data_IF_734942326556
#
_entry.id   IF_734942326556
#
_cell.length_a   1.000
_cell.length_b   1.000
_cell.length_c   1.000
_cell.angle_alpha   90.00
_cell.angle_beta   90.00
_cell.angle_gamma   90.00
#
_symmetry.space_group_name_H-M   'P 1'
#
loop_
_entity.id
_entity.type
_entity.pdbx_description
1 polymer ?
#
# COMPACT_ATOMS: atom_id res chain seq x y z
N UNK A 1 48.64 68.49 38.12
CA UNK A 1 49.58 67.71 39.96
C UNK A 1 48.29 67.53 40.11
N UNK A 2 48.63 66.68 41.02
CA UNK A 2 48.33 65.53 42.13
C UNK A 2 46.57 64.89 42.32
N UNK A 3 47.27 63.67 42.49
CA UNK A 3 46.61 63.10 43.90
C UNK A 3 45.04 62.77 43.51
N UNK A 4 44.58 61.49 43.64
CA UNK A 4 44.95 60.46 44.15
C UNK A 4 44.27 59.84 45.25
N UNK A 5 43.56 59.01 45.06
CA UNK A 5 43.16 57.64 46.00
C UNK A 5 41.87 57.60 47.38
N UNK A 6 40.98 56.54 46.90
CA UNK A 6 40.45 55.95 47.87
C UNK A 6 39.04 56.27 48.70
N UNK A 7 38.04 56.26 48.14
CA UNK A 7 37.42 54.22 48.75
C UNK A 7 36.97 54.95 50.12
N UNK A 8 35.68 54.47 49.97
CA UNK A 8 35.11 55.20 51.55
C UNK A 8 33.15 55.12 51.21
N UNK A 9 32.30 53.60 51.15
CA UNK A 9 30.89 53.83 52.05
C UNK A 9 30.14 54.45 51.51
N UNK A 10 29.02 54.02 50.88
CA UNK A 10 27.48 54.16 50.38
C UNK A 10 26.91 53.01 49.76
N UNK A 11 27.52 51.88 50.02
CA UNK A 11 26.87 50.79 49.33
C UNK A 11 25.45 50.41 50.42
N UNK A 12 24.37 52.01 50.40
CA UNK A 12 23.18 51.79 51.21
C UNK A 12 22.10 52.60 50.31
N UNK A 13 21.61 52.34 49.50
CA UNK A 13 20.21 52.44 48.76
C UNK A 13 20.45 51.70 46.76
N UNK A 14 19.05 51.71 46.90
CA UNK A 14 18.39 50.77 45.74
C UNK A 14 18.67 48.91 45.65
N UNK A 15 18.90 48.25 47.03
CA UNK A 15 17.79 47.26 47.02
C UNK A 15 16.74 47.70 46.67
N UNK A 16 15.89 47.53 44.93
CA UNK A 16 14.43 47.86 45.34
C UNK A 16 14.02 47.94 43.58
N UNK A 17 14.84 48.16 42.77
CA UNK A 17 15.04 48.09 41.51
C UNK A 17 14.26 46.49 40.58
N UNK A 18 15.17 45.82 40.78
CA UNK A 18 16.16 44.88 39.88
C UNK A 18 14.82 43.44 40.15
N UNK A 19 14.55 43.67 41.19
CA UNK A 19 13.39 42.04 41.02
C UNK A 19 11.80 42.04 40.45
N UNK A 20 12.14 42.76 39.41
CA UNK A 20 10.63 42.73 38.53
C UNK A 20 10.78 43.03 36.99
N UNK A 21 11.69 41.96 36.31
CA UNK A 21 11.90 41.98 34.58
C UNK A 21 12.43 40.60 34.61
N UNK A 22 12.04 39.37 35.31
CA UNK A 22 12.20 38.39 34.33
C UNK A 22 10.94 37.34 34.20
N UNK A 23 10.00 37.85 33.34
CA UNK A 23 8.93 37.32 32.89
C UNK A 23 9.00 35.92 32.14
N UNK A 24 8.09 35.07 32.25
CA UNK A 24 7.66 33.69 31.34
C UNK A 24 9.20 32.58 30.82
N UNK A 25 9.01 31.62 32.12
CA UNK A 25 9.17 30.27 31.92
C UNK A 25 7.95 29.57 32.34
N UNK A 26 6.52 29.20 31.63
CA UNK A 26 6.10 28.64 31.98
C UNK A 26 6.40 27.12 32.18
N UNK A 27 6.50 26.90 33.46
CA UNK A 27 6.79 25.07 33.62
C UNK A 27 5.79 25.21 35.54
N UNK A 28 4.68 24.70 35.33
CA UNK A 28 4.51 23.83 36.21
C UNK A 28 2.58 23.46 35.57
N UNK A 29 2.28 22.43 34.90
CA UNK A 29 1.23 21.78 34.89
C UNK A 29 0.93 21.28 36.32
N UNK A 30 0.44 21.78 37.24
CA UNK A 30 0.22 21.26 38.87
C UNK A 30 -1.24 20.00 37.98
N UNK A 31 -0.61 18.63 37.80
CA UNK A 31 -1.16 17.29 37.80
C UNK A 31 -1.53 17.16 39.48
N UNK A 32 -2.96 17.81 39.74
CA UNK A 32 -3.45 17.40 41.14
C UNK A 32 -3.85 15.89 41.06
N UNK A 33 -3.08 14.92 41.88
CA UNK A 33 -3.28 13.83 41.89
C UNK A 33 -3.53 13.95 43.35
N UNK A 34 -5.28 13.71 43.31
CA UNK A 34 -5.78 13.79 44.79
C UNK A 34 -6.17 12.08 44.96
N UNK A 35 -4.65 12.06 45.68
CA UNK A 35 -4.17 10.71 46.55
C UNK A 35 -5.17 10.46 47.41
N UNK A 36 -6.06 9.75 47.33
CA UNK A 36 -7.32 9.43 48.50
C UNK A 36 -6.70 8.37 49.68
N UNK A 37 -6.24 8.78 50.69
CA UNK A 37 -6.31 7.70 52.02
C UNK A 37 -7.39 6.88 51.80
N UNK A 38 -7.59 5.76 51.31
CA UNK A 38 -8.53 4.73 51.54
C UNK A 38 -7.89 3.22 50.49
N UNK A 39 -7.59 2.39 51.71
CA UNK A 39 -8.03 1.31 50.84
C UNK A 39 -6.98 0.09 50.15
N UNK A 40 -5.93 -0.57 50.91
CA UNK A 40 -4.98 -1.57 50.41
C UNK A 40 -6.32 -2.65 50.41
N UNK A 41 -7.20 -2.59 49.43
CA UNK A 41 -8.24 -4.41 49.09
C UNK A 41 -8.76 -3.84 47.66
N UNK A 42 -8.31 -3.04 46.58
CA UNK A 42 -8.69 -2.71 45.39
C UNK A 42 -7.89 -2.88 44.25
N UNK A 43 -7.11 -4.00 44.39
CA UNK A 43 -5.99 -4.37 44.00
C UNK A 43 -6.00 -5.49 43.10
N UNK A 44 -7.33 -5.58 42.69
CA UNK A 44 -7.72 -7.05 41.41
C UNK A 44 -8.60 -7.01 40.71
N UNK A 45 -9.45 -5.43 40.42
CA UNK A 45 -10.20 -5.06 39.46
C UNK A 45 -9.18 -3.93 38.26
N UNK A 46 -8.25 -3.81 38.38
CA UNK A 46 -7.42 -2.83 37.21
C UNK A 46 -6.50 -3.43 36.51
N UNK A 47 -6.34 -5.23 36.42
CA UNK A 47 -5.36 -6.34 35.97
C UNK A 47 -6.16 -6.83 34.98
N UNK A 48 -7.40 -6.61 34.72
CA UNK A 48 -8.17 -7.34 33.55
C UNK A 48 -8.33 -6.40 32.00
N UNK A 49 -7.82 -5.07 32.49
CA UNK A 49 -8.41 -4.15 31.24
C UNK A 49 -6.85 -4.20 30.38
N UNK A 50 -6.07 -4.23 30.51
CA UNK A 50 -4.52 -4.23 30.14
C UNK A 50 -4.29 -4.66 29.20
N UNK A 51 -4.90 -6.44 28.51
CA UNK A 51 -4.52 -7.48 27.85
C UNK A 51 -5.02 -7.79 27.22
N UNK A 52 -6.29 -6.97 26.57
CA UNK A 52 -6.94 -7.63 25.35
C UNK A 52 -6.60 -6.59 23.90
N UNK A 53 -5.61 -6.03 23.62
CA UNK A 53 -4.97 -4.67 23.02
C UNK A 53 -3.99 -5.11 22.26
N UNK A 54 -3.71 -6.51 21.74
CA UNK A 54 -2.11 -6.96 20.72
C UNK A 54 -2.26 -7.74 19.81
N UNK A 55 -3.62 -8.46 19.62
CA UNK A 55 -3.70 -9.38 18.51
C UNK A 55 -4.87 -9.25 17.13
N UNK A 56 -5.11 -8.24 17.22
CA UNK A 56 -5.72 -8.11 15.43
C UNK A 56 -4.68 -8.02 14.35
N UNK A 57 -4.10 -9.25 14.38
CA UNK A 57 -3.21 -9.37 12.92
C UNK A 57 -3.91 -8.97 12.09
N UNK A 58 -3.53 -7.75 11.55
CA UNK A 58 -3.88 -7.95 10.33
C UNK A 58 -3.31 -8.67 9.29
N UNK A 59 -3.55 -10.14 9.22
CA UNK A 59 -3.21 -11.32 8.07
C UNK A 59 -3.69 -10.35 7.08
N UNK A 60 -2.97 -9.80 6.22
CA UNK A 60 -3.53 -9.41 4.36
C UNK A 60 -2.64 -10.50 4.15
N UNK A 61 -3.55 -11.47 3.35
CA UNK A 61 -3.31 -12.35 2.28
C UNK A 61 -3.19 -11.83 1.20
N UNK A 62 -1.92 -12.14 0.66
CA UNK A 62 -1.62 -11.67 -0.80
C UNK A 62 -2.39 -12.49 -1.48
N UNK A 63 -3.45 -11.24 -2.55
CA UNK A 63 -4.07 -11.58 -3.69
C UNK A 63 -3.23 -12.78 -4.90
N UNK A 64 -3.88 -14.22 -4.73
CA UNK A 64 -3.36 -15.00 -5.68
C UNK A 64 -4.11 -14.49 -7.04
N UNK A 65 -3.12 -14.82 -8.03
CA UNK A 65 -3.30 -14.96 -9.54
C UNK A 65 -3.15 -15.81 -10.30
N UNK A 66 -4.37 -16.74 -10.62
CA UNK A 66 -3.97 -17.84 -11.52
C UNK A 66 -4.93 -17.60 -12.95
N UNK A 67 -3.82 -18.29 -14.05
CA UNK A 67 -4.40 -17.93 -14.77
C UNK A 67 -4.37 -19.46 -15.73
N UNK A 68 -5.58 -20.08 -16.10
CA UNK A 68 -5.54 -21.49 -16.99
C UNK A 68 -5.14 -22.71 -16.14
N UNK A 69 -5.45 -22.39 -14.61
CA UNK A 69 -5.50 -23.33 -13.54
C UNK A 69 -3.66 -22.97 -12.88
N UNK A 70 -2.89 -22.43 -13.46
CA UNK A 70 -1.52 -22.00 -13.09
C UNK A 70 -1.33 -20.71 -12.14
N UNK A 71 -0.53 -21.26 -11.19
CA UNK A 71 -0.37 -19.91 -10.54
C UNK A 71 0.53 -18.72 -10.98
N UNK A 72 0.16 -18.14 -11.59
CA UNK A 72 1.35 -16.98 -11.69
C UNK A 72 2.04 -15.95 -10.83
N UNK A 73 3.08 -15.79 -10.70
CA UNK A 73 3.46 -15.46 -9.70
C UNK A 73 4.53 -13.71 -10.32
N UNK A 74 3.93 -12.97 -9.67
CA UNK A 74 4.58 -11.32 -9.77
C UNK A 74 5.08 -10.74 -8.34
N UNK A 75 5.84 -10.00 -8.79
CA UNK A 75 6.40 -8.89 -7.52
C UNK A 75 5.96 -7.85 -6.90
N UNK A 76 4.80 -7.64 -7.79
CA UNK A 76 3.37 -6.46 -7.11
C UNK A 76 2.45 -8.00 -7.05
N UNK A 77 1.49 -7.49 -5.80
CA UNK A 77 0.22 -8.42 -5.87
C UNK A 77 -0.35 -7.21 -6.70
N UNK A 78 -1.80 -8.13 -6.96
CA UNK A 78 -2.74 -7.46 -7.33
C UNK A 78 -3.21 -6.52 -6.18
N UNK A 79 -3.86 -5.48 -6.46
CA UNK A 79 -4.42 -4.34 -5.64
C UNK A 79 -5.80 -4.53 -5.67
N UNK A 80 -6.58 -4.48 -4.98
CA UNK A 80 -8.40 -4.11 -5.04
C UNK A 80 -8.44 -2.54 -4.51
N UNK A 81 -8.73 -1.58 -4.79
CA UNK A 81 -9.28 -0.44 -5.08
C UNK A 81 -11.05 -0.43 -5.37
N UNK A 82 -11.72 0.41 -4.43
CA UNK A 82 -13.04 0.10 -4.55
C UNK A 82 -13.87 -0.95 -4.57
N UNK A 83 -13.93 -1.20 -5.86
CA UNK A 83 -15.08 -2.73 -6.44
C UNK A 83 -14.11 -3.78 -7.48
N UNK A 84 -12.91 -2.88 -7.72
CA UNK A 84 -12.03 -3.43 -9.44
C UNK A 84 -10.96 -3.99 -8.43
N UNK A 85 -10.28 -4.86 -9.22
CA UNK A 85 -8.92 -5.91 -8.79
C UNK A 85 -8.32 -5.07 -9.95
N UNK A 86 -7.21 -4.34 -9.52
CA UNK A 86 -5.74 -4.25 -10.10
C UNK A 86 -4.77 -5.01 -10.46
N UNK A 87 -4.28 -5.89 -11.80
CA UNK A 87 -3.30 -6.93 -11.85
C UNK A 87 -2.09 -6.09 -12.28
N UNK A 88 -0.57 -6.53 -12.27
CA UNK A 88 0.47 -6.36 -12.94
C UNK A 88 -0.05 -6.63 -14.47
N UNK A 89 -0.40 -5.64 -15.12
CA UNK A 89 -0.48 -5.66 -16.57
C UNK A 89 0.86 -6.98 -17.65
N UNK A 90 1.82 -7.06 -17.26
CA UNK A 90 2.87 -7.73 -17.70
C UNK A 90 2.41 -8.73 -17.47
N UNK A 91 2.59 -9.46 -16.22
CA UNK A 91 2.26 -10.58 -15.47
C UNK A 91 0.97 -11.52 -16.13
N UNK A 92 0.13 -11.04 -16.19
CA UNK A 92 -1.08 -11.19 -17.11
C UNK A 92 -0.91 -11.46 -18.42
N UNK A 93 -0.38 -10.53 -19.13
CA UNK A 93 -0.18 -11.22 -20.39
C UNK A 93 0.92 -11.70 -21.02
N UNK A 94 1.81 -12.28 -20.24
CA UNK A 94 2.71 -13.02 -20.46
C UNK A 94 1.93 -14.16 -20.25
N UNK A 95 1.49 -14.57 -19.52
CA UNK A 95 0.99 -15.78 -18.80
C UNK A 95 0.06 -15.62 -20.05
N UNK A 96 -0.73 -15.17 -20.43
CA UNK A 96 -2.06 -15.49 -21.74
C UNK A 96 -1.50 -15.44 -22.63
N UNK A 97 0.49 -15.47 -23.17
CA UNK A 97 0.75 -15.93 -24.48
C UNK A 97 1.02 -14.04 -25.16
N UNK A 98 0.88 -13.13 -24.41
CA UNK A 98 0.47 -11.62 -25.39
C UNK A 98 1.84 -10.58 -24.66
N UNK A 99 2.17 -10.16 -26.28
CA UNK A 99 3.45 -9.34 -25.70
C UNK A 99 3.07 -7.78 -25.53
N UNK A 100 3.85 -7.57 -24.59
CA UNK A 100 3.25 -5.71 -23.96
C UNK A 100 4.65 -4.93 -24.35
N UNK A 101 4.20 -3.84 -24.91
CA UNK A 101 5.51 -2.67 -25.62
C UNK A 101 4.92 -1.45 -24.53
N UNK A 102 5.94 -1.17 -23.99
CA UNK A 102 5.67 0.58 -23.32
C UNK A 102 6.42 1.43 -23.81
N UNK A 103 5.94 2.17 -24.11
CA UNK A 103 6.54 3.79 -24.51
C UNK A 103 6.69 4.60 -23.39
N UNK A 104 8.35 4.72 -22.79
CA UNK A 104 8.50 5.68 -21.24
C UNK A 104 7.88 7.27 -21.85
N UNK A 105 8.58 7.54 -23.00
CA UNK A 105 8.08 8.83 -23.25
C UNK A 105 6.51 9.27 -23.91
N UNK A 106 6.04 8.91 -24.35
CA UNK A 106 4.63 8.83 -24.83
C UNK A 106 3.44 8.67 -23.55
N UNK A 107 4.16 7.52 -22.79
CA UNK A 107 3.38 7.02 -21.73
C UNK A 107 2.46 5.72 -22.26
N UNK A 108 2.70 5.36 -23.78
CA UNK A 108 1.76 4.49 -24.89
C UNK A 108 2.02 3.13 -23.80
N UNK A 109 0.89 2.06 -24.41
CA UNK A 109 0.90 0.84 -23.55
C UNK A 109 0.34 0.19 -25.06
N UNK A 110 0.91 -0.76 -25.58
CA UNK A 110 0.23 -1.53 -26.48
C UNK A 110 0.41 -3.60 -26.11
N UNK A 111 -0.63 -3.87 -25.91
CA UNK A 111 -0.66 -5.08 -25.92
C UNK A 111 -1.55 -6.32 -27.08
N UNK A 112 -0.48 -7.25 -27.24
CA UNK A 112 -0.90 -7.61 -28.84
C UNK A 112 -1.00 -9.32 -28.35
N UNK A 113 -2.28 -10.17 -28.47
CA UNK A 113 -2.24 -11.28 -28.56
C UNK A 113 -3.14 -12.23 -29.82
N UNK A 114 -2.34 -12.86 -30.66
CA UNK A 114 -2.49 -13.31 -31.77
C UNK A 114 -3.30 -11.79 -32.70
N UNK A 115 -4.43 -11.61 -33.04
CA UNK A 115 -5.47 -10.90 -33.50
C UNK A 115 -5.45 -9.29 -32.56
N UNK A 116 -5.65 -9.68 -31.34
CA UNK A 116 -6.34 -9.08 -30.53
C UNK A 116 -5.10 -7.67 -30.22
N UNK A 117 -5.17 -6.86 -30.22
CA UNK A 117 -4.32 -5.48 -30.15
C UNK A 117 -5.00 -4.66 -29.16
N UNK A 118 -4.23 -4.40 -27.94
CA UNK A 118 -5.08 -3.13 -27.23
C UNK A 118 -4.13 -2.21 -26.84
N UNK A 119 -4.62 -1.20 -26.99
CA UNK A 119 -3.83 0.18 -27.12
C UNK A 119 -4.28 1.15 -25.87
N UNK A 120 -3.35 1.53 -24.66
CA UNK A 120 -4.15 2.06 -23.73
C UNK A 120 -2.96 3.26 -23.30
N UNK A 121 -2.81 4.65 -22.44
CA UNK A 121 -1.95 4.86 -22.43
C UNK A 121 -2.38 5.52 -20.27
N UNK A 122 -0.66 5.25 -20.10
CA UNK A 122 -0.35 5.98 -18.36
C UNK A 122 -1.22 6.87 -17.95
N UNK A 123 -2.18 6.77 -16.85
CA UNK A 123 -3.35 7.89 -16.38
C UNK A 123 -4.19 8.05 -17.21
N UNK A 124 -4.63 7.55 -18.38
CA UNK A 124 -5.46 7.61 -19.46
C UNK A 124 -6.70 6.70 -18.90
N UNK A 125 -7.80 7.27 -18.68
CA UNK A 125 -8.85 6.36 -19.12
C UNK A 125 -9.41 5.94 -20.43
N UNK A 126 -8.73 6.54 -21.65
CA UNK A 126 -9.29 6.24 -23.39
C UNK A 126 -8.27 5.04 -23.22
N UNK A 127 -8.63 3.73 -23.87
CA UNK A 127 -7.98 2.85 -24.59
C UNK A 127 -8.68 2.63 -25.77
N UNK A 128 -8.12 1.38 -26.30
CA UNK A 128 -8.75 1.17 -27.83
C UNK A 128 -8.51 -0.01 -28.18
N UNK A 129 -9.51 -0.90 -28.64
CA UNK A 129 -9.32 -2.51 -28.94
C UNK A 129 -9.68 -2.75 -30.09
N UNK A 130 -8.47 -3.14 -30.79
CA UNK A 130 -8.53 -3.28 -32.25
C UNK A 130 -9.37 -1.81 -33.11
N UNK A 131 -8.41 -0.94 -32.41
CA UNK A 131 -8.86 0.30 -33.55
C UNK A 131 -9.82 1.05 -32.39
N UNK A 132 -10.94 -0.04 -32.13
CA UNK A 132 -12.17 0.60 -31.88
C UNK A 132 -12.31 1.22 -30.20
N UNK A 133 -12.64 2.38 -30.10
CA UNK A 133 -12.60 3.16 -28.76
C UNK A 133 -13.22 2.42 -27.49
N UNK A 134 -12.27 2.69 -26.59
CA UNK A 134 -13.31 2.17 -24.82
C UNK A 134 -12.73 3.26 -24.04
N UNK A 135 -13.74 2.76 -22.95
CA UNK A 135 -13.71 3.69 -21.44
C UNK A 135 -13.01 2.52 -20.73
N UNK A 136 -12.01 2.97 -19.84
CA UNK A 136 -11.67 2.29 -18.97
C UNK A 136 -12.08 2.82 -17.29
N UNK A 137 -12.83 2.05 -16.15
CA UNK A 137 -13.18 2.49 -15.25
C UNK A 137 -12.04 3.14 -14.41
N UNK A 138 -10.90 2.39 -14.32
CA UNK A 138 -9.62 3.81 -13.79
C UNK A 138 -8.90 3.24 -14.76
N UNK A 139 -7.76 4.49 -14.82
CA UNK A 139 -6.82 4.59 -15.55
C UNK A 139 -5.65 3.74 -15.07
N UNK A 140 -4.90 3.43 -16.18
CA UNK A 140 -3.47 2.53 -15.95
C UNK A 140 -2.56 3.54 -14.94
N UNK A 141 -2.08 2.80 -13.67
CA UNK A 141 -1.37 3.50 -12.70
C UNK A 141 0.20 2.68 -12.58
N UNK A 142 0.91 3.31 -12.18
CA UNK A 142 2.17 2.51 -11.84
C UNK A 142 2.14 2.10 -9.95
N UNK A 143 2.88 1.26 -9.74
CA UNK A 143 3.05 0.42 -8.35
C UNK A 143 4.15 -0.04 -8.39
N UNK A 144 5.13 0.39 -7.68
CA UNK A 144 7.11 -0.86 -7.46
C UNK A 144 7.29 -0.40 -8.84
N UNK A 145 7.00 0.35 -9.74
CA UNK A 145 7.55 -0.06 -11.39
C UNK A 145 7.03 -0.87 -12.18
N UNK A 146 6.09 -1.46 -11.87
CA UNK A 146 4.58 -2.02 -12.35
C UNK A 146 3.54 -1.27 -13.08
N UNK A 147 3.12 -1.61 -14.35
CA UNK A 147 1.93 -0.95 -14.54
C UNK A 147 0.71 -2.11 -14.17
N UNK A 148 -0.36 -1.37 -13.75
CA UNK A 148 -1.93 -1.70 -13.01
C UNK A 148 -2.79 -1.54 -13.49
N UNK A 149 -3.63 -2.64 -14.39
CA UNK A 149 -4.98 -2.62 -15.44
C UNK A 149 -5.69 -2.95 -14.61
N UNK A 150 -6.92 -2.81 -14.55
CA UNK A 150 -8.18 -3.38 -13.84
C UNK A 150 -8.59 -4.62 -14.42
N UNK A 151 -8.70 -5.74 -13.76
CA UNK A 151 -9.21 -6.63 -13.74
C UNK A 151 -10.60 -6.98 -15.50
N UNK A 152 -10.74 -6.33 -15.18
CA UNK A 152 -12.40 -5.90 -16.35
C UNK A 152 -12.23 -5.41 -17.58
N UNK A 153 -11.08 -4.64 -17.73
CA UNK A 153 -10.53 -3.96 -18.63
C UNK A 153 -9.58 -5.34 -19.30
N UNK A 154 -9.21 -6.25 -18.97
CA UNK A 154 -8.10 -7.57 -19.39
C UNK A 154 -9.34 -8.40 -19.81
N UNK A 155 -9.86 -8.72 -19.43
CA UNK A 155 -11.50 -9.29 -19.58
C UNK A 155 -12.65 -8.88 -20.54
N UNK A 156 -12.22 -7.83 -21.24
CA UNK A 156 -13.16 -7.63 -21.99
C UNK A 156 -11.94 -7.60 -23.03
N UNK A 157 -10.40 -7.10 -23.13
CA UNK A 157 -9.74 -6.65 -23.84
C UNK A 157 -9.84 -8.29 -24.69
N UNK A 158 -9.60 -9.38 -23.71
CA UNK A 158 -9.12 -10.71 -24.27
C UNK A 158 -10.34 -11.71 -24.70
N UNK A 159 -11.17 -10.91 -24.29
CA UNK A 159 -12.29 -12.11 -24.54
C UNK A 159 -12.19 -13.12 -23.11
N UNK A 160 -11.45 -13.05 -22.00
CA UNK A 160 -11.07 -14.01 -21.27
C UNK A 160 -11.93 -13.78 -20.22
N UNK A 161 -12.51 -15.22 -19.41
CA UNK A 161 -13.61 -15.14 -18.47
C UNK A 161 -12.49 -14.50 -17.02
N UNK A 162 -12.78 -13.94 -16.19
CA UNK A 162 -12.13 -13.74 -14.95
C UNK A 162 -13.60 -13.92 -13.70
N UNK A 163 -12.65 -14.74 -13.03
CA UNK A 163 -13.54 -14.57 -11.51
C UNK A 163 -12.45 -14.25 -10.12
N UNK A 164 -13.15 -13.57 -9.41
CA UNK A 164 -12.81 -12.90 -8.06
C UNK A 164 -13.44 -13.53 -6.83
N UNK A 165 -12.64 -14.41 -6.03
CA UNK A 165 -12.80 -15.24 -4.79
C UNK A 165 -12.69 -14.31 -4.08
N UNK A 166 -13.09 -13.46 -3.25
CA UNK A 166 -13.01 -12.51 -2.16
C UNK A 166 -12.69 -13.06 -0.82
N UNK A 167 -13.16 -14.32 -0.71
CA UNK A 167 -12.54 -15.53 0.74
C UNK A 167 -11.35 -16.23 0.78
N UNK A 168 -10.98 -16.44 -0.38
CA UNK A 168 -9.59 -17.23 -0.39
C UNK A 168 -8.87 -16.00 -1.12
N UNK A 169 -9.14 -14.53 -1.68
CA UNK A 169 -8.25 -13.92 -2.56
C UNK A 169 -7.82 -14.26 -3.30
N UNK A 170 -8.30 -14.86 -4.37
CA UNK A 170 -7.98 -15.71 -5.82
C UNK A 170 -8.53 -14.88 -6.97
N UNK A 171 -8.02 -14.61 -7.68
CA UNK A 171 -8.24 -13.98 -8.94
C UNK A 171 -8.15 -15.47 -10.31
N UNK A 172 -8.92 -15.95 -10.56
CA UNK A 172 -8.61 -17.09 -11.75
C UNK A 172 -9.22 -16.25 -13.22
N UNK A 173 -8.21 -16.47 -13.77
CA UNK A 173 -8.60 -16.27 -15.72
C UNK A 173 -8.48 -17.26 -16.38
N UNK A 174 -9.29 -17.43 -17.09
CA UNK A 174 -9.82 -18.63 -17.89
C UNK A 174 -9.92 -18.19 -19.19
N UNK A 175 -8.95 -18.69 -20.13
CA UNK A 175 -9.00 -18.09 -21.71
C UNK A 175 -10.01 -19.34 -22.17
N UNK A 176 -11.14 -18.96 -23.20
CA UNK A 176 -11.60 -19.51 -23.66
C UNK A 176 -11.39 -20.15 -24.82
N UNK A 177 -10.69 -21.73 -24.72
CA UNK A 177 -10.06 -22.44 -26.09
C UNK A 177 -8.57 -22.71 -26.19
N UNK A 178 -7.91 -22.60 -25.04
CA UNK A 178 -6.89 -23.23 -24.92
C UNK A 178 -6.80 -24.87 -24.84
N UNK A 179 -7.13 -25.79 -25.48
CA UNK A 179 -6.83 -26.64 -24.89
C UNK A 179 -5.02 -27.40 -25.37
N UNK A 180 -4.57 -27.08 -24.26
CA UNK A 180 -3.14 -27.57 -24.38
C UNK A 180 -3.01 -28.19 -23.11
N UNK A 181 -2.68 -29.66 -23.35
CA UNK A 181 -2.66 -30.36 -22.60
C UNK A 181 -1.75 -30.70 -21.53
N UNK A 182 -2.09 -30.73 -20.13
CA UNK A 182 -1.50 -30.96 -19.02
C UNK A 182 -1.65 -32.51 -18.70
N UNK A 183 -1.68 -33.50 -19.42
CA UNK A 183 -1.47 -34.82 -19.42
C UNK A 183 -0.58 -35.63 -19.64
N UNK A 184 0.74 -36.02 -18.75
CA UNK A 184 1.82 -36.56 -19.06
C UNK A 184 3.13 -35.76 -18.56
N UNK A 185 3.15 -35.83 -17.53
CA UNK A 185 4.25 -35.97 -17.03
C UNK A 185 4.05 -36.26 -15.55
N UNK A 186 4.10 -37.69 -14.94
CA UNK A 186 5.52 -38.35 -15.01
C UNK A 186 4.66 -40.09 -14.45
N UNK A 187 4.84 -41.23 -15.53
CA UNK A 187 4.65 -42.55 -14.51
C UNK A 187 5.37 -43.79 -16.22
N UNK A 188 5.64 -44.16 -16.91
CA UNK A 188 6.02 -44.79 -18.05
C UNK A 188 7.37 -44.94 -18.30
N UNK A 189 8.52 -45.27 -17.79
CA UNK A 189 9.98 -45.42 -18.05
C UNK A 189 10.29 -46.61 -16.78
N UNK A 190 10.13 -47.93 -17.23
CA UNK A 190 10.83 -49.01 -16.50
C UNK A 190 10.49 -50.26 -18.44
N UNK A 191 10.94 -50.23 -19.60
CA UNK A 191 11.85 -50.51 -19.97
C UNK A 191 12.22 -51.92 -20.14
N UNK A 192 11.90 -52.84 -21.38
CA UNK A 192 12.12 -54.53 -20.93
C UNK A 192 12.64 -55.40 -20.47
#
# INVERSE_FOLDING_TARGET
MSRGAAAGRAAHRDREGYCRAVSRVHRRIATDVTTHRAGWRALAVTAVLGLAVSALLNASRPVQLRIDGENVVSDVAPVTEGHEVFVPLRAVADALGADTRFDPKSGQIEVIRGDEQLNLRMGARGAALDGAKMTLQKAPFRVRGRIMIGLHAISRAFSVKTHYDARTARIDVDTPGVIEGSLQDSSENNTP
#
